data_IF_619179691006
#
_entry.id   IF_619179691006
#
_cell.length_a   1.000
_cell.length_b   1.000
_cell.length_c   1.000
_cell.angle_alpha   90.00
_cell.angle_beta   90.00
_cell.angle_gamma   90.00
#
_symmetry.space_group_name_H-M   'P 1'
#
loop_
_entity.id
_entity.type
_entity.pdbx_description
1 polymer ?
#
# COMPACT_ATOMS: atom_id res chain seq x y z
N UNK A 1 -15.47 -1.01 -26.15
CA UNK A 1 -14.24 -1.61 -25.59
C UNK A 1 -14.44 -0.64 -24.39
N UNK A 2 -13.88 -0.91 -23.38
CA UNK A 2 -13.42 -0.51 -22.04
C UNK A 2 -13.87 1.19 -21.64
N UNK A 3 -15.35 1.46 -21.74
CA UNK A 3 -16.03 2.46 -20.65
C UNK A 3 -15.44 1.92 -19.20
N UNK A 4 -16.10 0.57 -18.86
CA UNK A 4 -16.06 -0.02 -18.18
C UNK A 4 -14.84 -0.43 -16.91
N UNK A 5 -13.65 -0.13 -17.50
CA UNK A 5 -11.92 0.17 -17.15
C UNK A 5 -12.22 1.33 -16.52
N UNK A 6 -12.36 2.44 -16.97
CA UNK A 6 -12.39 3.63 -16.32
C UNK A 6 -13.13 3.83 -15.30
N UNK A 7 -13.98 3.52 -15.21
CA UNK A 7 -14.80 3.63 -13.45
C UNK A 7 -14.09 2.94 -12.51
N UNK A 8 -13.61 1.46 -12.72
CA UNK A 8 -12.98 0.22 -12.03
C UNK A 8 -11.96 1.07 -11.31
N UNK A 9 -11.01 1.96 -12.75
CA UNK A 9 -9.26 2.12 -11.69
C UNK A 9 -9.68 3.67 -11.43
N UNK A 10 -10.98 4.06 -11.57
CA UNK A 10 -11.43 5.79 -10.84
C UNK A 10 -11.65 5.67 -9.20
N UNK A 11 -12.67 4.23 -9.21
CA UNK A 11 -12.56 3.24 -7.87
C UNK A 11 -11.78 3.34 -6.73
N UNK A 12 -10.94 2.30 -7.84
CA UNK A 12 -9.43 2.14 -7.32
C UNK A 12 -8.32 3.49 -7.00
N UNK A 13 -8.08 4.38 -7.68
CA UNK A 13 -7.45 5.65 -7.37
C UNK A 13 -8.60 6.25 -5.78
N UNK A 14 -9.60 6.78 -5.69
CA UNK A 14 -10.62 7.28 -5.51
C UNK A 14 -10.01 6.69 -3.60
N UNK A 15 -10.77 5.63 -3.57
CA UNK A 15 -10.31 4.08 -2.29
C UNK A 15 -8.96 4.53 -2.01
N UNK A 16 -7.70 4.29 -3.13
CA UNK A 16 -6.20 4.67 -2.51
C UNK A 16 -6.35 5.52 -1.33
N UNK A 17 -6.22 6.74 -1.67
CA UNK A 17 -6.47 7.85 -0.61
C UNK A 17 -6.68 7.44 0.60
N UNK A 18 -8.33 6.92 0.92
CA UNK A 18 -8.23 6.25 2.45
C UNK A 18 -7.69 5.13 2.39
N UNK A 19 -6.69 4.59 1.98
CA UNK A 19 -5.87 3.34 2.14
C UNK A 19 -4.79 3.82 2.60
N UNK A 20 -4.14 4.67 2.12
CA UNK A 20 -3.41 6.04 2.68
C UNK A 20 -3.23 6.35 3.85
N UNK A 21 -4.57 6.81 4.17
CA UNK A 21 -4.97 7.53 5.23
C UNK A 21 -4.90 6.66 5.91
N UNK A 22 -5.24 5.35 5.98
CA UNK A 22 -4.80 4.00 7.17
C UNK A 22 -3.57 3.54 7.32
N UNK A 23 -2.96 3.31 6.22
CA UNK A 23 -1.86 3.13 6.22
C UNK A 23 -0.74 3.99 5.34
N UNK A 24 0.55 4.16 6.15
CA UNK A 24 1.31 4.37 5.62
C UNK A 24 2.11 3.75 4.66
N UNK A 25 2.75 3.97 3.90
CA UNK A 25 3.87 3.50 3.03
C UNK A 25 5.07 2.74 3.98
N UNK A 26 4.93 3.52 4.47
CA UNK A 26 6.50 2.51 5.84
C UNK A 26 5.71 1.49 6.80
N UNK A 27 4.24 1.09 6.79
CA UNK A 27 3.66 0.57 7.27
C UNK A 27 3.36 -0.80 6.73
N UNK A 28 2.55 -0.61 5.44
CA UNK A 28 2.44 -1.53 4.11
C UNK A 28 3.68 -1.79 4.19
N UNK A 29 4.86 -1.77 4.17
CA UNK A 29 6.52 -2.58 3.87
C UNK A 29 6.90 -3.09 5.07
N UNK A 30 6.47 -2.73 6.28
CA UNK A 30 6.89 -3.33 7.30
C UNK A 30 6.17 -4.63 7.73
N UNK A 31 4.90 -4.42 7.08
CA UNK A 31 3.56 -5.66 7.16
C UNK A 31 4.45 -6.66 6.37
N UNK A 32 4.79 -6.17 4.89
CA UNK A 32 5.14 -7.27 4.11
C UNK A 32 6.24 -7.99 4.48
N UNK A 33 7.32 -7.03 4.89
CA UNK A 33 8.35 -7.94 6.09
C UNK A 33 8.49 -8.83 6.93
N UNK A 34 7.31 -8.50 7.64
CA UNK A 34 6.63 -9.49 8.82
C UNK A 34 6.48 -10.73 8.27
N UNK A 35 5.66 -10.38 7.09
CA UNK A 35 4.36 -11.56 6.78
C UNK A 35 5.53 -12.37 5.82
N UNK A 36 6.81 -11.87 5.40
CA UNK A 36 7.74 -13.04 4.60
C UNK A 36 8.71 -13.59 6.16
N UNK A 37 9.00 -13.23 6.96
CA UNK A 37 9.69 -13.35 8.19
C UNK A 37 11.07 -12.88 8.27
N UNK A 38 10.87 -11.98 7.45
CA UNK A 38 12.37 -11.14 7.03
C UNK A 38 12.79 -10.29 8.50
N UNK A 39 13.68 -10.60 8.93
CA UNK A 39 14.11 -9.97 10.09
C UNK A 39 14.93 -8.53 9.72
N UNK A 40 14.40 -7.05 10.46
CA UNK A 40 14.71 -6.07 9.61
C UNK A 40 14.44 -5.25 11.21
N UNK A 41 15.48 -3.98 11.38
CA UNK A 41 15.30 -3.47 12.64
C UNK A 41 14.66 -2.09 12.06
N UNK A 42 13.35 -2.18 12.49
CA UNK A 42 12.80 -0.67 11.92
C UNK A 42 13.55 1.01 11.62
N UNK A 43 14.74 0.81 12.29
CA UNK A 43 15.18 1.87 12.82
C UNK A 43 15.82 2.54 11.17
N UNK A 44 16.51 0.80 10.40
CA UNK A 44 17.33 1.55 9.22
C UNK A 44 16.48 1.08 7.81
N UNK A 45 14.66 1.05 8.50
CA UNK A 45 14.65 0.17 6.73
C UNK A 45 13.89 1.75 5.97
N UNK A 46 14.46 2.98 6.42
CA UNK A 46 13.67 4.51 5.89
C UNK A 46 15.02 5.30 5.94
N UNK A 47 16.28 4.89 6.80
CA UNK A 47 17.37 6.06 6.45
C UNK A 47 18.03 6.32 5.38
#
# INVERSE_FOLDING_TARGET
MSESSVDSVKAYVANQKEHHKKLTFKEEFMAILRKHGIQFDPRYVFE
#
